data_IF_528970160508
#
_entry.id   IF_528970160508
#
_cell.length_a   1.000
_cell.length_b   1.000
_cell.length_c   1.000
_cell.angle_alpha   90.00
_cell.angle_beta   90.00
_cell.angle_gamma   90.00
#
_symmetry.space_group_name_H-M   'P 1'
#
loop_
_entity.id
_entity.type
_entity.pdbx_description
1 polymer ?
#
# COMPACT_ATOMS: atom_id res chain seq x y z
N UNK A 1 -26.13 11.53 -23.20
CA UNK A 1 -26.13 11.36 -22.01
C UNK A 1 -24.67 11.03 -21.87
N UNK A 2 -24.02 11.48 -20.69
CA UNK A 2 -22.14 11.18 -20.60
C UNK A 2 -22.43 9.63 -20.07
N UNK A 3 -21.37 8.95 -20.89
CA UNK A 3 -21.12 7.34 -20.74
C UNK A 3 -20.27 7.34 -19.38
N UNK A 4 -20.36 6.15 -18.55
CA UNK A 4 -19.12 5.92 -17.68
C UNK A 4 -18.26 6.19 -17.54
N UNK A 5 -17.23 5.72 -18.84
CA UNK A 5 -15.88 6.20 -19.32
C UNK A 5 -15.72 7.90 -19.73
N UNK A 6 -16.30 8.38 -19.92
CA UNK A 6 -16.25 9.67 -20.44
C UNK A 6 -16.19 10.35 -18.31
N UNK A 7 -16.99 9.57 -17.78
CA UNK A 7 -17.50 9.87 -15.83
C UNK A 7 -16.33 9.63 -15.92
N UNK A 8 -15.97 8.47 -15.86
CA UNK A 8 -14.20 8.02 -15.58
C UNK A 8 -13.67 9.30 -15.48
N UNK A 9 -12.84 9.67 -16.88
CA UNK A 9 -12.00 10.35 -17.76
C UNK A 9 -12.50 12.00 -17.01
N UNK A 10 -13.19 12.44 -16.85
CA UNK A 10 -13.61 13.51 -16.76
C UNK A 10 -13.21 13.67 -15.05
N UNK A 11 -13.91 12.51 -14.28
CA UNK A 11 -13.60 12.31 -12.42
C UNK A 11 -12.13 12.21 -12.02
N UNK A 12 -11.40 11.75 -12.73
CA UNK A 12 -9.71 11.46 -12.83
C UNK A 12 -9.33 12.68 -13.10
N UNK A 13 -9.57 13.71 -14.44
CA UNK A 13 -8.87 14.67 -14.75
C UNK A 13 -9.24 16.08 -13.64
N UNK A 14 -10.26 15.93 -12.89
CA UNK A 14 -10.27 17.33 -11.58
C UNK A 14 -9.54 16.16 -10.43
N UNK A 15 -9.50 15.33 -10.45
CA UNK A 15 -8.72 14.32 -9.10
C UNK A 15 -7.63 14.19 -8.71
N UNK A 16 -6.79 14.22 -10.30
CA UNK A 16 -5.58 15.02 -10.73
C UNK A 16 -4.94 16.03 -10.50
N UNK A 17 -5.78 16.59 -11.66
CA UNK A 17 -5.42 17.89 -11.74
C UNK A 17 -5.15 18.08 -13.07
N UNK A 18 -5.19 17.14 -13.75
CA UNK A 18 -4.35 16.61 -15.50
C UNK A 18 -5.36 17.29 -16.13
N UNK A 19 -4.88 18.02 -16.85
CA UNK A 19 -5.88 18.57 -18.30
C UNK A 19 -7.35 19.62 -17.44
N UNK A 20 -7.06 19.30 -16.42
CA UNK A 20 -7.72 20.42 -15.58
C UNK A 20 -7.92 21.22 -14.13
N UNK A 21 -7.87 22.52 -13.73
CA UNK A 21 -7.88 22.83 -12.21
C UNK A 21 -8.26 21.18 -11.28
N UNK A 22 -7.32 20.95 -10.10
CA UNK A 22 -7.83 19.94 -9.68
C UNK A 22 -8.87 20.47 -8.41
N UNK A 23 -10.26 19.60 -8.24
CA UNK A 23 -11.03 20.09 -7.36
C UNK A 23 -11.77 18.72 -6.87
N UNK A 24 -11.35 18.06 -5.88
CA UNK A 24 -12.36 16.71 -5.64
C UNK A 24 -14.21 17.15 -5.21
N UNK A 25 -14.07 18.08 -5.35
CA UNK A 25 -15.54 18.34 -5.19
C UNK A 25 -16.11 18.73 -6.33
N UNK A 26 -15.55 18.85 -7.15
CA UNK A 26 -16.31 18.52 -9.32
C UNK A 26 -15.70 16.86 -9.27
N UNK A 27 -14.80 16.56 -8.71
CA UNK A 27 -14.49 15.02 -9.73
C UNK A 27 -15.45 14.10 -8.78
N UNK A 28 -15.87 13.83 -7.71
CA UNK A 28 -16.78 13.46 -6.86
C UNK A 28 -17.68 12.87 -7.63
N UNK A 29 -18.59 13.75 -8.60
CA UNK A 29 -20.34 12.97 -8.62
C UNK A 29 -19.60 12.18 -10.53
N UNK A 30 -18.63 12.54 -10.93
CA UNK A 30 -18.27 11.96 -12.02
C UNK A 30 -17.66 10.43 -11.82
N UNK A 31 -16.77 10.54 -10.57
CA UNK A 31 -15.99 9.48 -10.15
C UNK A 31 -17.56 8.40 -9.25
N UNK A 32 -18.14 8.93 -8.73
CA UNK A 32 -19.30 8.03 -8.15
C UNK A 32 -20.14 7.45 -9.41
N UNK A 33 -20.49 8.25 -10.42
CA UNK A 33 -20.81 7.70 -11.41
C UNK A 33 -20.55 6.58 -12.22
N UNK A 34 -18.93 6.81 -12.57
CA UNK A 34 -18.38 5.72 -13.16
C UNK A 34 -18.15 4.36 -12.16
N UNK A 35 -17.72 4.78 -10.85
CA UNK A 35 -18.03 3.53 -9.69
C UNK A 35 -19.27 2.72 -9.44
N UNK A 36 -20.45 3.63 -9.67
CA UNK A 36 -21.52 2.69 -10.04
C UNK A 36 -21.82 2.18 -11.47
N UNK A 37 -21.14 2.10 -12.50
CA UNK A 37 -20.98 1.53 -13.54
C UNK A 37 -20.00 0.39 -13.35
N UNK A 38 -19.15 0.08 -12.22
CA UNK A 38 -18.13 -1.21 -12.10
C UNK A 38 -16.51 -0.53 -12.16
N UNK A 39 -16.53 0.68 -13.03
CA UNK A 39 -15.46 0.91 -12.98
C UNK A 39 -14.18 0.52 -11.58
N UNK A 40 -13.54 0.20 -11.64
CA UNK A 40 -12.60 -0.64 -10.61
C UNK A 40 -11.65 0.66 -10.05
N UNK A 41 -11.10 1.20 -10.87
CA UNK A 41 -10.51 2.38 -9.92
C UNK A 41 -11.18 3.55 -9.59
N UNK A 42 -11.98 4.06 -10.64
CA UNK A 42 -12.96 5.14 -10.01
C UNK A 42 -14.04 4.55 -8.17
N UNK A 43 -14.04 2.95 -8.61
CA UNK A 43 -14.46 2.53 -7.12
C UNK A 43 -13.65 2.39 -5.76
N UNK A 44 -11.81 2.46 -6.14
CA UNK A 44 -10.86 2.73 -5.59
C UNK A 44 -11.02 4.63 -4.97
N UNK A 45 -10.91 5.26 -6.02
CA UNK A 45 -11.24 6.99 -5.70
C UNK A 45 -12.24 7.40 -5.03
N UNK A 46 -13.44 6.37 -5.03
CA UNK A 46 -14.43 7.39 -4.61
C UNK A 46 -14.13 6.95 -2.93
N UNK A 47 -13.87 5.75 -2.99
CA UNK A 47 -13.49 4.79 -1.20
C UNK A 47 -12.78 5.78 -0.67
N UNK A 48 -11.65 6.16 -1.57
CA UNK A 48 -10.44 7.32 -1.08
C UNK A 48 -11.25 9.20 -0.71
N UNK A 49 -11.95 9.47 -1.70
CA UNK A 49 -12.97 10.32 -1.27
C UNK A 49 -13.64 10.23 0.47
N UNK A 50 -14.06 9.45 0.21
CA UNK A 50 -15.23 8.81 1.50
C UNK A 50 -13.92 8.76 2.90
N UNK A 51 -12.72 8.10 2.74
CA UNK A 51 -11.61 7.77 3.77
C UNK A 51 -10.91 9.19 4.34
N UNK A 52 -11.13 10.13 3.77
CA UNK A 52 -10.23 11.48 3.42
C UNK A 52 -10.99 12.72 3.77
N UNK A 53 -11.99 12.59 3.04
CA UNK A 53 -13.24 13.51 3.03
C UNK A 53 -12.84 14.60 2.01
N UNK A 54 -12.36 13.89 1.01
CA UNK A 54 -12.26 14.68 -0.37
C UNK A 54 -13.33 15.30 -1.30
N UNK A 55 -13.79 16.26 -1.29
CA UNK A 55 -14.90 16.43 -2.02
C UNK A 55 -16.44 16.15 -1.57
N UNK A 56 -16.71 15.48 -0.43
CA UNK A 56 -17.17 14.60 0.30
C UNK A 56 -17.07 14.40 1.51
N UNK A 57 -18.37 14.78 2.58
CA UNK A 57 -17.95 14.56 3.87
C UNK A 57 -17.32 12.92 3.89
N UNK A 58 -16.40 12.89 5.45
CA UNK A 58 -15.86 11.58 5.43
C UNK A 58 -16.88 10.56 6.06
N UNK A 59 -16.61 9.57 5.72
CA UNK A 59 -17.64 8.28 5.53
C UNK A 59 -16.69 6.88 5.87
N UNK A 60 -16.45 6.69 6.70
CA UNK A 60 -15.39 5.17 6.86
C UNK A 60 -16.28 3.81 6.47
N UNK A 61 -17.71 3.89 6.60
CA UNK A 61 -18.43 2.93 6.43
C UNK A 61 -18.58 2.80 4.83
N UNK A 62 -18.59 4.28 4.03
CA UNK A 62 -18.84 3.94 2.77
C UNK A 62 -17.28 3.44 1.89
N UNK A 63 -16.67 4.60 2.63
CA UNK A 63 -14.95 3.95 2.08
C UNK A 63 -14.82 2.67 2.27
N UNK A 64 -14.61 1.47 3.32
CA UNK A 64 -14.82 0.54 3.12
C UNK A 64 -15.73 -0.57 2.22
N UNK A 65 -17.12 -0.31 2.30
CA UNK A 65 -17.61 -0.39 1.13
C UNK A 65 -17.58 -0.87 -0.32
N UNK A 66 -16.43 0.64 -0.71
CA UNK A 66 -15.93 0.95 -1.77
C UNK A 66 -14.61 0.32 -2.07
N UNK A 67 -13.89 0.53 -1.32
CA UNK A 67 -12.87 -0.58 -1.30
C UNK A 67 -12.78 -1.75 -1.30
N UNK A 68 -14.07 -2.18 -1.13
CA UNK A 68 -14.49 -3.59 -1.11
C UNK A 68 -14.79 -4.17 -2.61
N UNK A 69 -15.82 -3.26 -3.12
CA UNK A 69 -15.90 -3.24 -4.66
C UNK A 69 -14.73 -3.25 -5.58
N UNK A 70 -13.50 -2.61 -5.30
CA UNK A 70 -12.60 -1.86 -6.21
C UNK A 70 -11.49 -3.79 -6.23
N UNK A 71 -11.81 -3.91 -4.73
CA UNK A 71 -10.25 -4.73 -4.31
C UNK A 71 -11.31 -6.24 -4.96
N UNK A 72 -12.79 -6.98 -5.05
CA UNK A 72 -13.53 -7.61 -5.64
C UNK A 72 -13.19 -7.28 -7.08
N UNK A 73 -12.90 -6.37 -8.08
CA UNK A 73 -12.81 -6.12 -9.24
C UNK A 73 -11.53 -5.86 -9.31
N UNK A 74 -10.46 -6.48 -8.39
CA UNK A 74 -8.83 -6.66 -8.55
C UNK A 74 -8.12 -5.36 -9.22
N UNK A 75 -9.30 -4.26 -8.69
CA UNK A 75 -8.33 -3.16 -8.10
C UNK A 75 -6.76 -2.85 -7.29
N UNK A 76 -5.43 -2.45 -7.78
CA UNK A 76 -4.64 -2.92 -7.05
C UNK A 76 -4.47 -2.07 -5.96
N UNK A 77 -4.97 -1.22 -6.28
CA UNK A 77 -4.93 0.17 -4.94
C UNK A 77 -6.50 -0.15 -3.81
N UNK A 78 -6.68 -0.76 -4.44
CA UNK A 78 -8.24 -1.20 -3.99
C UNK A 78 -8.20 -1.92 -3.03
N UNK A 79 -7.06 -3.38 -3.70
CA UNK A 79 -6.54 -4.18 -2.73
C UNK A 79 -6.05 -3.77 -1.68
N UNK A 80 -4.70 -3.17 -1.60
CA UNK A 80 -4.29 -2.82 -0.60
C UNK A 80 -5.00 -1.75 0.61
N UNK A 81 -5.82 -0.96 -0.18
CA UNK A 81 -6.70 0.34 1.10
C UNK A 81 -7.64 -0.70 1.88
N UNK A 82 -8.33 -1.56 1.09
CA UNK A 82 -8.65 -2.82 1.98
C UNK A 82 -8.07 -3.73 2.88
N UNK A 83 -7.33 -3.57 2.22
CA UNK A 83 -6.13 -4.51 3.47
C UNK A 83 -5.63 -3.68 4.77
N UNK A 84 -5.25 -2.66 4.31
CA UNK A 84 -4.82 -1.71 5.71
C UNK A 84 -6.74 -1.50 6.53
N UNK A 85 -7.84 -1.85 6.04
CA UNK A 85 -8.54 -1.37 6.54
C UNK A 85 -9.17 -2.70 7.26
N UNK A 86 -8.63 -4.19 6.67
CA UNK A 86 -8.89 -5.24 7.38
C UNK A 86 -7.97 -5.14 8.90
N UNK A 87 -6.55 -4.66 8.48
CA UNK A 87 -5.80 -4.30 9.67
C UNK A 87 -5.71 -4.22 10.88
N UNK A 88 -6.22 -2.31 10.62
CA UNK A 88 -6.86 -1.65 11.87
C UNK A 88 -8.34 -1.67 12.39
N UNK A 89 -9.37 -2.28 11.51
CA UNK A 89 -10.75 -2.29 11.89
C UNK A 89 -11.14 -1.10 11.79
N UNK A 90 -10.99 -0.77 10.63
CA UNK A 90 -11.48 0.54 9.99
C UNK A 90 -12.92 0.24 9.03
N UNK A 91 -14.04 0.36 9.86
CA UNK A 91 -15.02 0.35 9.17
C UNK A 91 -15.52 -0.54 9.04
N UNK A 92 -14.85 -1.99 9.76
CA UNK A 92 -15.27 -3.27 10.12
C UNK A 92 -14.61 -3.72 11.06
N UNK A 93 -15.14 -5.05 12.05
CA UNK A 93 -14.15 -6.07 12.70
C UNK A 93 -12.64 -6.06 12.07
N UNK A 94 -11.35 -5.47 12.80
CA UNK A 94 -10.06 -6.03 12.38
C UNK A 94 -10.07 -7.65 11.91
N UNK A 95 -9.32 -8.04 10.81
CA UNK A 95 -9.45 -9.27 10.71
C UNK A 95 -7.79 -9.21 9.53
N UNK A 96 -6.73 -9.83 10.33
CA UNK A 96 -5.03 -9.79 9.83
C UNK A 96 -5.64 -11.39 8.66
N UNK A 97 -6.50 -12.29 8.63
CA UNK A 97 -6.58 -13.03 7.97
C UNK A 97 -6.68 -12.47 6.46
N UNK A 98 -7.23 -11.60 6.56
CA UNK A 98 -8.08 -10.95 5.21
C UNK A 98 -7.30 -10.06 5.04
N UNK A 99 -6.62 -9.21 5.71
CA UNK A 99 -5.46 -8.26 5.19
C UNK A 99 -4.31 -9.29 4.63
N UNK A 100 -3.71 -10.02 5.40
CA UNK A 100 -2.65 -10.78 4.83
C UNK A 100 -3.18 -11.83 3.21
N UNK A 101 -4.54 -12.08 3.38
CA UNK A 101 -4.84 -12.03 2.37
C UNK A 101 -4.70 -11.48 0.25
N UNK A 102 -5.11 -10.45 1.62
CA UNK A 102 -5.24 -9.19 0.46
C UNK A 102 -4.13 -8.56 -0.40
N UNK A 103 -2.95 -8.55 0.80
CA UNK A 103 -1.64 -8.51 0.71
C UNK A 103 -0.70 -9.24 -0.53
N UNK A 104 -1.64 -10.84 -0.11
CA UNK A 104 -1.11 -11.51 -1.11
C UNK A 104 -1.22 -11.34 -2.15
N UNK A 105 -2.57 -11.29 -2.74
CA UNK A 105 -3.35 -10.94 -3.80
C UNK A 105 -2.29 -9.87 -4.78
N UNK A 106 -2.07 -8.73 -4.19
CA UNK A 106 -1.67 -7.49 -4.73
C UNK A 106 -0.04 -7.87 -4.39
N UNK A 107 0.79 -8.49 -3.91
CA UNK A 107 1.72 -8.71 -3.87
C UNK A 107 2.14 -9.83 -5.21
N UNK A 108 1.19 -10.63 -5.38
CA UNK A 108 1.11 -11.63 -6.49
C UNK A 108 1.19 -10.60 -7.76
N UNK A 109 1.02 -9.85 -7.70
CA UNK A 109 0.20 -8.74 -9.20
C UNK A 109 1.58 -7.56 -9.61
N UNK A 110 2.57 -7.62 -8.44
CA UNK A 110 3.61 -6.45 -8.62
C UNK A 110 3.64 -5.77 -7.58
N UNK A 111 2.63 -5.51 -6.89
CA UNK A 111 2.60 -4.49 -6.29
C UNK A 111 3.76 -4.17 -5.10
N UNK A 112 4.86 -3.30 -5.33
CA UNK A 112 5.75 -3.05 -4.15
C UNK A 112 5.08 -3.14 -2.75
N UNK A 113 4.27 -1.92 -2.57
CA UNK A 113 3.50 -2.03 -1.34
C UNK A 113 2.83 -2.93 -0.48
N UNK A 114 2.20 -4.07 -1.31
CA UNK A 114 1.91 -4.77 -0.98
C UNK A 114 2.70 -5.74 -1.00
N UNK A 115 3.57 -5.74 -1.68
CA UNK A 115 4.85 -7.19 -1.33
C UNK A 115 5.92 -6.58 0.29
N UNK A 116 6.17 -5.68 -0.01
CA UNK A 116 6.57 -4.79 1.77
C UNK A 116 5.80 -5.44 2.94
N UNK A 117 4.41 -5.24 2.38
CA UNK A 117 3.18 -5.64 3.73
C UNK A 117 3.13 -6.71 4.34
N UNK A 118 3.64 -8.11 2.97
CA UNK A 118 3.48 -9.44 2.84
C UNK A 118 4.42 -9.36 3.66
N UNK A 119 5.57 -9.05 3.32
CA UNK A 119 6.79 -9.43 3.85
C UNK A 119 7.15 -9.56 5.33
N UNK A 120 6.67 -8.34 5.67
CA UNK A 120 6.43 -8.04 7.06
C UNK A 120 5.36 -8.96 8.01
N UNK A 121 4.12 -9.27 7.34
CA UNK A 121 3.36 -10.43 7.84
C UNK A 121 3.87 -11.49 8.04
N UNK A 122 4.73 -12.21 7.39
CA UNK A 122 5.59 -13.61 7.47
C UNK A 122 6.26 -13.36 8.55
N UNK A 123 7.31 -12.28 8.46
CA UNK A 123 7.96 -11.85 9.29
C UNK A 123 7.40 -11.75 10.95
N UNK A 124 6.51 -11.00 11.10
CA UNK A 124 5.91 -10.73 12.41
C UNK A 124 4.64 -12.40 12.51
N UNK A 125 4.48 -12.69 11.80
CA UNK A 125 3.02 -13.82 11.99
C UNK A 125 2.01 -13.15 11.83
N UNK A 126 1.71 -11.82 11.34
CA UNK A 126 0.21 -11.36 10.89
C UNK A 126 -0.75 -11.94 10.27
N UNK A 127 -1.98 -12.31 10.62
CA UNK A 127 -2.92 -13.19 10.04
C UNK A 127 -2.61 -14.57 9.25
N UNK A 128 -1.07 -14.71 9.44
CA UNK A 128 -0.28 -15.89 9.20
C UNK A 128 0.45 -16.71 10.20
N UNK A 129 0.73 -17.81 9.75
CA UNK A 129 2.24 -18.39 10.61
C UNK A 129 3.14 -17.79 10.22
N UNK A 130 4.48 -17.19 11.19
CA UNK A 130 5.52 -17.05 10.91
C UNK A 130 6.34 -17.69 10.13
N UNK A 131 6.86 -17.03 9.19
CA UNK A 131 8.29 -17.64 7.88
C UNK A 131 8.81 -16.18 7.71
N UNK A 132 9.83 -16.06 8.46
CA UNK A 132 11.14 -15.05 8.36
C UNK A 132 11.90 -15.20 6.90
N UNK A 133 12.30 -16.20 6.43
CA UNK A 133 12.84 -16.84 4.96
C UNK A 133 11.47 -16.47 3.93
N UNK A 134 10.34 -16.74 4.15
CA UNK A 134 9.24 -16.13 2.90
C UNK A 134 9.28 -14.60 3.26
N UNK A 135 9.29 -14.19 4.29
CA UNK A 135 9.25 -12.55 4.24
C UNK A 135 10.36 -11.96 4.06
N UNK A 136 11.74 -12.27 3.79
CA UNK A 136 13.04 -12.00 3.30
C UNK A 136 12.59 -11.91 2.15
N UNK A 137 12.16 -12.75 0.93
CA UNK A 137 11.74 -12.76 -0.35
C UNK A 137 10.93 -11.89 -0.85
N UNK A 138 9.87 -11.49 -0.09
CA UNK A 138 8.70 -10.48 -0.63
C UNK A 138 9.28 -9.14 -0.39
N UNK A 139 10.20 -9.09 1.23
CA UNK A 139 10.77 -7.22 1.07
C UNK A 139 11.64 -7.21 0.20
N UNK A 140 12.85 -8.26 -0.45
CA UNK A 140 13.89 -8.34 -1.54
C UNK A 140 13.01 -7.79 -2.65
N UNK A 141 11.98 -8.12 -2.97
CA UNK A 141 10.97 -8.18 -4.25
C UNK A 141 10.56 -6.36 -4.42
N UNK A 142 9.81 -5.71 -2.80
CA UNK A 142 9.69 -4.54 -2.37
C UNK A 142 10.58 -3.94 -3.11
N UNK A 143 11.86 -4.23 -2.31
CA UNK A 143 12.80 -3.16 -1.90
C UNK A 143 13.75 -3.16 -3.20
N UNK A 144 14.14 -3.83 -4.21
CA UNK A 144 14.03 -3.95 -5.83
C UNK A 144 13.64 -2.86 -6.32
N UNK A 145 11.88 -2.73 -6.54
CA UNK A 145 10.97 -1.84 -6.88
C UNK A 145 11.40 -0.18 -6.45
N UNK A 146 12.20 -0.15 -5.22
CA UNK A 146 12.48 1.26 -4.55
C UNK A 146 11.84 1.39 -3.85
N UNK A 147 10.73 0.40 -3.02
CA UNK A 147 10.24 0.97 -1.22
C UNK A 147 11.01 1.08 -0.46
N UNK A 148 10.89 2.29 0.07
CA UNK A 148 12.15 2.08 1.37
C UNK A 148 11.61 1.81 2.57
N UNK A 149 10.91 1.62 3.21
CA UNK A 149 9.97 0.55 4.23
C UNK A 149 10.91 -0.57 3.94
N UNK A 150 10.58 -1.57 2.76
CA UNK A 150 10.98 -2.81 2.60
C UNK A 150 12.97 -2.43 2.52
N UNK A 151 12.91 -1.67 1.90
CA UNK A 151 14.85 -1.55 2.44
C UNK A 151 15.39 -1.58 3.61
N UNK A 152 14.81 -0.43 4.47
CA UNK A 152 14.89 -0.41 5.52
C UNK A 152 14.88 -1.82 6.20
N UNK A 153 13.55 -2.41 6.36
CA UNK A 153 13.20 -3.28 6.96
C UNK A 153 14.21 -4.30 6.62
N UNK A 154 14.61 -4.57 5.05
CA UNK A 154 15.69 -5.83 4.91
C UNK A 154 16.92 -5.10 4.96
N UNK A 155 17.13 -3.91 5.53
CA UNK A 155 18.43 -3.71 5.88
C UNK A 155 18.69 -4.45 7.73
N UNK A 156 17.53 -4.14 8.27
CA UNK A 156 17.68 -4.49 9.83
C UNK A 156 17.78 -6.09 9.90
N UNK A 157 16.72 -6.77 8.98
CA UNK A 157 17.01 -8.46 8.72
C UNK A 157 18.03 -8.92 8.74
N UNK A 158 19.36 -8.18 7.25
CA UNK A 158 20.75 -8.79 7.43
C UNK A 158 21.47 -8.25 8.42
N UNK A 159 21.30 -6.83 9.48
CA UNK A 159 21.50 -6.64 10.49
C UNK A 159 21.60 -7.50 11.38
N UNK A 160 20.49 -8.15 11.69
CA UNK A 160 20.07 -8.67 13.02
C UNK A 160 20.15 -10.70 12.74
N UNK A 161 20.59 -10.52 11.42
CA UNK A 161 20.37 -12.31 10.76
C UNK A 161 18.97 -12.85 10.66
N UNK A 162 17.53 -12.34 10.95
CA UNK A 162 16.46 -12.39 11.03
C UNK A 162 15.63 -12.94 9.22
N UNK A 163 15.31 -14.50 9.38
CA UNK A 163 15.14 -14.75 7.92
C UNK A 163 16.65 -15.10 6.84
N UNK A 164 17.61 -14.34 7.22
CA UNK A 164 18.72 -14.53 6.44
C UNK A 164 20.24 -14.33 7.53
N UNK A 165 20.82 -15.13 6.79
CA UNK A 165 22.22 -14.92 7.50
C UNK A 165 22.55 -13.46 7.75
N UNK A 166 23.42 -13.45 9.44
CA UNK A 166 23.56 -11.79 9.16
C UNK A 166 25.10 -11.35 8.36
N UNK A 167 24.55 -10.19 7.67
CA UNK A 167 25.26 -9.50 6.96
C UNK A 167 25.42 -7.97 7.22
N UNK A 168 26.18 -7.78 7.95
CA UNK A 168 26.24 -5.56 7.91
C UNK A 168 26.78 -4.92 6.79
N UNK A 169 27.37 -5.66 5.25
CA UNK A 169 27.51 -5.04 4.25
C UNK A 169 26.19 -5.01 3.97
N UNK A 170 25.53 -6.48 3.49
CA UNK A 170 24.23 -5.54 3.11
C UNK A 170 22.94 -4.69 3.62
N UNK A 171 23.09 -5.16 5.19
CA UNK A 171 22.38 -4.32 6.05
C UNK A 171 22.92 -2.41 5.72
N UNK A 172 24.52 -2.31 5.47
CA UNK A 172 24.25 -0.84 5.06
C UNK A 172 24.65 -0.36 3.34
N UNK A 173 24.04 -1.44 2.58
CA UNK A 173 23.64 -1.30 1.17
C UNK A 173 22.24 -0.66 1.36
N UNK A 174 21.51 -1.44 2.14
CA UNK A 174 19.95 -1.39 2.05
C UNK A 174 19.50 -0.08 3.15
N UNK A 175 20.43 -0.58 4.24
CA UNK A 175 19.94 0.87 4.66
C UNK A 175 19.92 2.04 4.15
N UNK A 176 21.61 2.12 3.48
CA UNK A 176 22.03 3.74 2.86
C UNK A 176 20.91 3.90 1.76
N UNK A 177 20.36 2.87 0.87
CA UNK A 177 19.01 3.48 -0.24
C UNK A 177 17.92 4.04 0.77
N UNK A 178 17.17 3.00 1.51
CA UNK A 178 16.26 4.02 2.17
C UNK A 178 16.68 5.36 2.95
N UNK A 179 17.68 5.84 3.51
CA UNK A 179 18.34 7.00 3.85
C UNK A 179 18.10 7.79 2.83
N UNK A 180 18.98 7.47 1.75
CA UNK A 180 19.03 8.14 0.66
C UNK A 180 17.44 8.68 -0.18
N UNK A 181 16.72 8.03 0.29
CA UNK A 181 15.27 8.53 0.05
C UNK A 181 14.17 9.30 0.96
N UNK A 182 15.02 9.59 1.99
CA UNK A 182 14.60 10.79 3.33
C UNK A 182 13.92 9.46 4.34
N UNK A 183 14.34 8.23 4.02
CA UNK A 183 14.08 6.83 5.77
C UNK A 183 14.21 7.53 6.73
N UNK A 184 14.26 8.29 7.94
CA UNK A 184 14.89 9.06 8.76
C UNK A 184 15.63 7.47 9.67
N UNK A 185 14.33 6.62 10.13
CA UNK A 185 15.17 5.78 10.83
C UNK A 185 16.45 4.99 10.37
N UNK A 186 15.96 4.60 8.93
CA UNK A 186 17.31 3.94 8.27
C UNK A 186 18.64 4.44 8.32
N UNK A 187 18.54 6.21 8.35
CA UNK A 187 19.67 6.83 8.27
C UNK A 187 20.51 6.67 9.74
N UNK A 188 19.58 6.58 10.77
CA UNK A 188 20.22 6.20 12.18
C UNK A 188 20.47 5.15 12.27
N UNK A 189 19.78 4.07 11.71
CA UNK A 189 20.65 2.87 12.07
C UNK A 189 21.70 2.28 11.10
N UNK A 190 22.28 3.06 9.57
CA UNK A 190 23.56 3.03 8.96
C UNK A 190 24.66 3.83 9.81
N UNK A 191 24.49 4.63 10.33
CA UNK A 191 25.46 5.67 11.34
C UNK A 191 25.72 4.72 12.29
N UNK A 192 25.29 3.71 13.09
CA UNK A 192 25.03 2.66 14.03
C UNK A 192 26.10 1.21 13.40
N UNK A 193 25.35 1.11 12.31
CA UNK A 193 26.23 0.17 11.43
C UNK A 193 27.92 0.28 11.30
N UNK A 194 28.16 1.80 10.45
CA UNK A 194 29.29 2.59 9.80
C UNK A 194 30.42 2.52 11.13
N UNK A 195 29.77 3.40 12.30
CA UNK A 195 30.30 3.33 13.83
C UNK A 195 30.80 1.76 14.58
N UNK A 196 30.33 0.33 14.15
CA UNK A 196 30.75 -0.41 15.03
C UNK A 196 32.07 -1.23 14.41
N UNK A 197 32.90 -0.67 13.45
CA UNK A 197 34.44 -0.85 12.49
C UNK A 197 35.13 -0.01 13.03
#
# INVERSE_FOLDING_TARGET
MMTPEESSEIGQQFFYGEGRRKSYRKAFPYLLKAAQAGDPHCQNLVGYSYDLGLGIEKNIQLAFFWYKHAAKNNDQEGLFNLALFYEKGEGCEPDLRKSFSLYKRGAERGDAFAQCNLGVAYLDGLGTKQNPTEGIKWLRKAAHQGDDKAQYTLGMAYRNGEGVRKNLRHARIWLGRAAQQGHKKAAAELDRVVGKE
#
